data_IF_167587579396
#
_entry.id   IF_167587579396
#
_cell.length_a   1.000
_cell.length_b   1.000
_cell.length_c   1.000
_cell.angle_alpha   90.00
_cell.angle_beta   90.00
_cell.angle_gamma   90.00
#
_symmetry.space_group_name_H-M   'P 1'
#
loop_
_entity.id
_entity.type
_entity.pdbx_description
1 polymer ?
#
# COMPACT_ATOMS: atom_id res chain seq x y z
N UNK A 1 10.24 9.71 -2.17
CA UNK A 1 10.67 9.02 -3.29
C UNK A 1 10.84 7.52 -2.50
N UNK A 2 9.69 6.51 -3.14
CA UNK A 2 10.25 5.32 -2.33
C UNK A 2 10.53 4.15 -3.30
N UNK A 3 12.14 4.17 -3.58
CA UNK A 3 12.83 3.39 -4.18
C UNK A 3 12.78 2.31 -4.04
N UNK A 4 12.34 1.16 -4.85
CA UNK A 4 12.14 0.16 -4.95
C UNK A 4 13.68 -0.97 -5.07
N UNK A 5 14.21 -1.69 -3.92
CA UNK A 5 15.30 -2.04 -4.04
C UNK A 5 15.77 -3.71 -3.92
N UNK A 6 16.14 -4.16 -4.65
CA UNK A 6 16.96 -5.45 -4.80
C UNK A 6 18.21 -5.36 -4.30
N UNK A 7 18.61 -6.26 -3.11
CA UNK A 7 20.04 -6.11 -2.39
C UNK A 7 20.59 -7.20 -2.03
N UNK A 8 21.41 -7.76 -1.79
CA UNK A 8 22.39 -8.41 -1.34
C UNK A 8 23.22 -8.14 0.15
N UNK A 9 22.72 -8.48 1.14
CA UNK A 9 23.30 -8.90 2.84
C UNK A 9 23.74 -9.91 3.28
N UNK A 10 25.03 -9.80 3.79
CA UNK A 10 25.32 -10.60 5.13
C UNK A 10 25.06 -10.31 6.28
N UNK A 11 24.89 -11.09 7.12
CA UNK A 11 24.04 -11.37 8.49
C UNK A 11 25.08 -11.64 9.01
N UNK A 12 25.87 -11.25 10.02
CA UNK A 12 26.60 -11.83 11.58
C UNK A 12 25.63 -12.47 12.23
N UNK A 13 25.77 -13.32 13.02
CA UNK A 13 24.62 -14.33 13.20
C UNK A 13 24.49 -13.81 15.00
N UNK A 14 25.97 -13.55 15.81
CA UNK A 14 26.30 -12.86 16.74
C UNK A 14 25.52 -11.47 17.41
N UNK A 15 24.39 -10.79 17.10
CA UNK A 15 24.02 -10.26 17.78
C UNK A 15 22.63 -9.40 17.40
N UNK A 16 21.52 -9.88 17.96
CA UNK A 16 20.45 -9.32 17.78
C UNK A 16 19.90 -7.72 17.92
N UNK A 17 20.86 -7.09 17.32
CA UNK A 17 21.76 -5.56 17.35
C UNK A 17 21.86 -5.17 16.20
N UNK A 18 21.56 -4.15 15.52
CA UNK A 18 21.79 -3.75 13.95
C UNK A 18 22.80 -3.52 14.06
N UNK A 19 24.42 -4.19 13.98
CA UNK A 19 25.56 -4.33 13.85
C UNK A 19 26.37 -5.20 13.46
N UNK A 20 26.17 -4.97 12.07
CA UNK A 20 27.01 -6.79 10.87
C UNK A 20 26.31 -6.43 9.79
N UNK A 21 25.50 -5.98 9.46
CA UNK A 21 24.54 -5.80 8.29
C UNK A 21 25.34 -5.20 6.86
N UNK A 22 26.22 -6.10 5.94
CA UNK A 22 27.19 -5.67 5.22
C UNK A 22 26.19 -5.64 3.91
N UNK A 23 26.02 -5.04 3.36
CA UNK A 23 25.33 -4.87 1.97
C UNK A 23 26.14 -5.16 0.94
N UNK A 24 26.16 -6.28 0.12
CA UNK A 24 27.30 -6.30 -1.18
C UNK A 24 26.80 -6.14 -2.34
N UNK A 25 25.50 -5.76 -2.26
CA UNK A 25 25.21 -5.20 -3.94
C UNK A 25 23.90 -4.22 -3.38
N UNK A 26 23.57 -3.23 -3.78
CA UNK A 26 22.27 -2.65 -3.80
C UNK A 26 21.86 -1.99 -5.18
N UNK A 27 20.46 -2.28 -5.64
CA UNK A 27 20.50 -1.88 -7.22
C UNK A 27 19.01 -1.94 -6.87
N UNK A 28 18.85 -0.62 -7.59
CA UNK A 28 17.05 0.18 -8.17
C UNK A 28 16.52 -0.23 -9.43
N UNK A 29 17.45 -1.17 -10.53
CA UNK A 29 17.43 -1.53 -11.85
C UNK A 29 17.20 -3.14 -11.66
N UNK A 30 16.70 -3.58 -13.04
CA UNK A 30 17.18 -5.38 -13.05
C UNK A 30 18.15 -5.63 -12.76
N UNK A 31 18.16 -6.76 -11.83
CA UNK A 31 19.60 -7.25 -11.26
C UNK A 31 20.05 -8.58 -12.88
N UNK A 32 20.96 -8.43 -12.47
CA UNK A 32 22.43 -9.57 -13.52
C UNK A 32 22.50 -10.50 -12.70
N UNK A 33 22.77 -11.43 -13.96
CA UNK A 33 23.85 -12.80 -12.96
C UNK A 33 25.09 -12.75 -12.76
N UNK A 34 25.70 -11.40 -13.32
CA UNK A 34 27.11 -11.40 -13.20
C UNK A 34 27.22 -10.84 -11.93
N UNK A 35 26.18 -9.93 -11.42
CA UNK A 35 26.31 -8.98 -10.35
C UNK A 35 25.65 -9.83 -9.08
N UNK A 36 25.23 -10.78 -9.00
CA UNK A 36 24.51 -11.64 -8.10
C UNK A 36 25.46 -12.95 -7.57
N UNK A 37 26.25 -13.47 -8.66
CA UNK A 37 27.62 -14.18 -8.78
C UNK A 37 28.52 -13.81 -7.67
N UNK A 38 29.22 -12.27 -8.14
CA UNK A 38 29.75 -11.32 -7.46
C UNK A 38 29.49 -11.25 -5.98
N UNK A 39 28.38 -10.89 -6.04
CA UNK A 39 28.01 -10.44 -4.49
C UNK A 39 28.04 -11.39 -3.54
N UNK A 40 27.52 -12.87 -3.68
CA UNK A 40 27.76 -14.04 -3.39
C UNK A 40 29.18 -14.61 -2.88
N UNK A 41 29.99 -14.83 -3.66
CA UNK A 41 31.34 -15.41 -3.63
C UNK A 41 32.36 -14.58 -2.85
N UNK A 42 31.39 -13.03 -2.38
CA UNK A 42 33.03 -12.04 -2.15
C UNK A 42 32.69 -12.09 -0.89
N UNK A 43 32.21 -12.85 0.09
CA UNK A 43 31.52 -13.01 1.68
C UNK A 43 31.92 -14.15 1.96
N UNK A 44 32.69 -13.85 3.27
CA UNK A 44 33.11 -15.04 4.01
C UNK A 44 31.89 -15.41 5.12
N UNK A 45 30.85 -15.16 5.10
CA UNK A 45 29.25 -15.22 5.91
C UNK A 45 28.79 -15.35 5.11
N UNK A 46 27.53 -15.62 5.78
CA UNK A 46 26.04 -16.21 5.50
C UNK A 46 25.58 -14.76 4.44
N UNK A 47 25.18 -15.40 3.37
CA UNK A 47 24.86 -13.84 2.39
C UNK A 47 23.18 -14.40 1.89
N UNK A 48 22.39 -13.23 2.03
CA UNK A 48 21.03 -13.41 1.61
C UNK A 48 20.76 -12.45 0.67
N UNK A 49 19.89 -12.87 -0.35
CA UNK A 49 19.22 -11.92 -1.90
C UNK A 49 18.04 -11.46 -0.95
N UNK A 50 17.39 -10.19 -0.81
CA UNK A 50 16.56 -9.80 -0.60
C UNK A 50 15.86 -8.93 -1.51
N UNK A 51 14.58 -8.84 -1.78
CA UNK A 51 14.06 -7.49 -2.94
C UNK A 51 12.90 -7.31 -2.13
N UNK A 52 12.67 -5.98 -2.08
CA UNK A 52 11.73 -5.23 -0.98
C UNK A 52 11.47 -3.97 -2.03
N UNK A 53 9.88 -3.96 -2.46
CA UNK A 53 9.49 -3.24 -3.30
C UNK A 53 9.12 -1.74 -2.47
N UNK A 54 8.54 -0.62 -3.93
CA UNK A 54 8.49 0.41 -2.75
C UNK A 54 7.57 0.37 -1.64
N UNK A 55 8.13 1.69 -1.60
CA UNK A 55 7.33 1.79 0.18
C UNK A 55 6.48 3.31 0.62
N UNK A 56 5.65 3.73 0.50
CA UNK A 56 5.32 5.48 0.51
C UNK A 56 4.25 5.61 1.79
N UNK A 57 4.60 6.67 2.64
CA UNK A 57 4.22 7.18 3.83
C UNK A 57 3.74 8.59 3.64
N UNK A 58 2.65 8.76 3.26
CA UNK A 58 1.56 10.06 2.69
C UNK A 58 0.96 10.63 4.25
N UNK A 59 1.65 11.61 4.48
CA UNK A 59 0.40 12.80 5.70
C UNK A 59 -0.49 13.11 4.12
N UNK A 60 -1.66 12.91 5.21
CA UNK A 60 -3.31 13.25 4.53
C UNK A 60 -3.59 14.67 5.41
N UNK A 61 -4.29 16.01 4.88
CA UNK A 61 -5.03 17.00 5.61
C UNK A 61 -6.42 16.67 6.44
N UNK A 62 -7.00 15.60 5.39
CA UNK A 62 -8.28 15.01 6.18
C UNK A 62 -8.07 13.53 6.12
N UNK A 63 -9.22 12.78 7.20
CA UNK A 63 -9.35 11.22 6.89
C UNK A 63 -10.18 10.74 5.92
N UNK A 64 -10.83 11.74 5.14
CA UNK A 64 -11.59 11.30 3.77
C UNK A 64 -10.66 11.19 2.66
N UNK A 65 -9.63 12.39 2.56
CA UNK A 65 -8.78 12.12 1.61
C UNK A 65 -7.84 10.79 1.52
N UNK A 66 -7.26 10.44 3.01
CA UNK A 66 -6.76 9.31 3.73
C UNK A 66 -7.61 8.24 3.30
N UNK A 67 -8.46 8.14 3.41
CA UNK A 67 -9.61 6.91 2.68
C UNK A 67 -9.58 6.81 1.13
N UNK A 68 -9.71 7.85 0.33
CA UNK A 68 -10.09 8.08 -1.20
C UNK A 68 -8.45 7.51 -1.99
N UNK A 69 -6.86 7.97 -1.17
CA UNK A 69 -5.87 7.63 -1.12
C UNK A 69 -5.79 5.71 -0.97
N UNK A 70 -6.06 5.37 0.20
CA UNK A 70 -6.21 4.14 0.35
C UNK A 70 -6.85 3.20 -0.73
N UNK A 71 -7.86 3.72 -0.95
CA UNK A 71 -8.85 3.02 -1.73
C UNK A 71 -8.00 3.11 -3.26
N UNK A 72 -7.45 4.02 -3.69
CA UNK A 72 -6.84 3.86 -5.10
C UNK A 72 -5.38 2.93 -4.99
N UNK A 73 -4.92 3.16 -3.54
CA UNK A 73 -3.85 2.18 -3.75
C UNK A 73 -4.16 0.65 -3.83
N UNK A 74 -5.27 0.58 -3.00
CA UNK A 74 -5.57 -0.89 -3.05
C UNK A 74 -5.57 -1.47 -4.33
N UNK A 75 -6.82 -0.53 -4.98
CA UNK A 75 -7.00 -0.83 -6.66
C UNK A 75 -6.24 -0.83 -7.00
N UNK A 76 -4.56 -0.34 -7.20
CA UNK A 76 -3.34 -0.28 -8.02
C UNK A 76 -2.29 -1.85 -7.70
N UNK A 77 -3.00 -2.43 -6.50
CA UNK A 77 -2.65 -3.54 -6.22
C UNK A 77 -1.18 -3.54 -4.90
N UNK A 78 -1.69 -2.28 -3.94
CA UNK A 78 -1.30 -2.27 -3.01
C UNK A 78 -1.50 -2.37 -1.49
N UNK A 79 -2.59 -3.81 -1.65
CA UNK A 79 -3.46 -4.67 -0.61
C UNK A 79 -3.02 -4.54 0.70
N UNK A 80 -1.43 -4.09 1.22
CA UNK A 80 -1.08 -4.00 2.18
C UNK A 80 -0.76 -2.75 3.32
N UNK A 81 -1.58 -1.94 2.21
CA UNK A 81 -1.73 -0.21 2.96
C UNK A 81 -2.45 -0.05 3.85
N UNK A 82 -2.39 1.14 4.67
CA UNK A 82 -2.87 1.06 5.43
C UNK A 82 -3.29 2.62 6.18
N UNK A 83 -4.30 3.17 6.83
CA UNK A 83 -4.47 4.42 7.55
C UNK A 83 -3.66 4.19 9.51
N UNK A 84 -2.93 5.50 9.18
CA UNK A 84 -2.33 5.22 10.75
C UNK A 84 -2.58 6.79 11.50
N UNK A 85 -3.28 6.95 12.67
CA UNK A 85 -3.40 8.11 13.27
C UNK A 85 -2.61 8.31 14.13
N UNK A 86 -2.22 9.14 14.19
CA UNK A 86 -0.91 9.90 14.96
C UNK A 86 -1.39 10.00 16.40
N UNK A 87 -0.94 10.21 17.45
CA UNK A 87 -1.11 10.82 18.88
C UNK A 87 -1.91 12.41 18.56
N UNK A 88 -0.95 13.28 17.81
CA UNK A 88 -1.11 14.44 17.19
C UNK A 88 -2.40 14.76 16.40
N UNK A 89 -3.02 13.75 16.08
CA UNK A 89 -4.27 13.97 15.44
C UNK A 89 -3.93 13.80 14.15
N UNK A 90 -2.77 13.82 13.26
CA UNK A 90 -1.98 13.55 12.01
C UNK A 90 -2.43 11.98 11.60
N UNK A 91 -3.41 12.74 10.00
CA UNK A 91 -3.56 11.14 9.73
C UNK A 91 -2.70 10.92 8.61
N UNK A 92 -1.99 9.59 8.47
CA UNK A 92 -1.06 9.28 7.71
C UNK A 92 -1.55 8.13 7.09
N UNK A 93 -1.18 7.38 5.78
CA UNK A 93 -1.38 6.16 4.89
C UNK A 93 0.16 5.56 4.43
N UNK A 94 0.30 4.70 5.08
CA UNK A 94 1.30 3.84 4.54
C UNK A 94 0.72 2.99 3.26
N UNK A 95 1.59 3.22 2.07
CA UNK A 95 1.18 2.10 1.05
C UNK A 95 2.19 1.45 0.77
N UNK A 96 1.85 0.14 0.91
CA UNK A 96 2.89 -1.30 0.97
C UNK A 96 2.72 -2.08 -0.01
N UNK A 97 3.00 -3.16 -0.91
CA UNK A 97 2.67 -4.16 -1.64
C UNK A 97 3.11 -5.66 -0.78
N UNK A 98 2.17 -6.57 -1.37
CA UNK A 98 2.80 -8.28 -0.87
C UNK A 98 3.97 -8.79 -1.80
N UNK A 99 4.87 -8.06 -2.69
CA UNK A 99 6.10 -8.81 -3.32
C UNK A 99 6.94 -8.34 -1.60
N UNK A 100 7.55 -9.78 -2.46
CA UNK A 100 8.83 -9.79 -1.80
C UNK A 100 9.70 -11.03 -1.72
N UNK A 101 10.91 -10.70 -1.64
CA UNK A 101 11.73 -12.15 -1.86
C UNK A 101 12.62 -12.02 -0.75
N UNK A 102 13.25 -13.10 -0.36
CA UNK A 102 14.06 -13.33 0.79
C UNK A 102 14.78 -14.72 0.38
N UNK A 103 15.69 -14.77 -0.05
CA UNK A 103 16.75 -16.12 -0.22
C UNK A 103 17.97 -16.66 -0.05
N UNK A 104 18.58 -17.03 1.00
CA UNK A 104 19.60 -17.50 1.47
C UNK A 104 20.34 -18.02 0.49
N UNK A 105 21.59 -16.85 0.05
CA UNK A 105 22.68 -17.80 -0.74
C UNK A 105 24.11 -18.42 -0.41
N UNK A 106 24.48 -18.01 0.38
CA UNK A 106 25.48 -18.62 1.09
C UNK A 106 25.42 -18.89 3.14
N UNK A 107 26.22 -19.54 3.20
CA UNK A 107 26.19 -20.18 4.98
C UNK A 107 27.77 -20.12 5.12
N UNK A 108 28.03 -19.05 6.05
CA UNK A 108 29.16 -19.12 6.52
C UNK A 108 30.59 -18.87 5.62
N UNK A 109 30.14 -18.39 4.50
CA UNK A 109 31.11 -18.50 2.65
C UNK A 109 30.98 -19.55 2.26
N UNK A 110 30.55 -20.22 2.65
CA UNK A 110 29.90 -21.67 1.49
C UNK A 110 28.73 -21.07 0.72
N UNK A 111 28.86 -20.87 -0.45
CA UNK A 111 27.86 -20.81 -1.44
C UNK A 111 26.76 -22.09 -1.79
N UNK A 112 25.48 -21.97 -1.42
CA UNK A 112 24.53 -23.29 -1.12
C UNK A 112 23.76 -23.51 -2.45
N UNK A 113 24.02 -22.46 -3.48
CA UNK A 113 23.82 -21.86 -4.85
C UNK A 113 24.28 -22.41 -5.82
N UNK A 114 23.62 -23.30 -6.36
CA UNK A 114 24.51 -23.89 -8.23
C UNK A 114 24.19 -22.31 -9.15
N UNK A 115 24.93 -21.91 -10.29
CA UNK A 115 24.89 -21.20 -11.24
C UNK A 115 23.36 -21.40 -12.17
N UNK A 116 22.77 -22.78 -11.92
CA UNK A 116 21.30 -22.62 -12.56
C UNK A 116 20.63 -21.75 -11.92
N UNK A 117 20.61 -22.25 -10.29
CA UNK A 117 19.89 -21.23 -9.74
C UNK A 117 20.18 -19.96 -9.15
N UNK A 118 21.21 -19.56 -9.61
CA UNK A 118 21.32 -18.25 -9.88
C UNK A 118 20.89 -17.42 -10.79
N UNK A 119 20.32 -18.02 -11.73
CA UNK A 119 19.90 -17.56 -12.90
C UNK A 119 18.45 -17.56 -12.78
N UNK A 120 17.88 -18.58 -12.11
CA UNK A 120 16.56 -18.77 -11.74
C UNK A 120 15.79 -17.30 -10.74
N UNK A 121 16.63 -17.44 -9.74
CA UNK A 121 16.92 -16.15 -8.99
C UNK A 121 16.88 -14.87 -9.31
N UNK A 122 17.79 -14.44 -10.48
CA UNK A 122 18.03 -13.70 -10.94
C UNK A 122 16.48 -12.49 -11.65
N UNK A 123 16.06 -14.14 -12.45
CA UNK A 123 14.75 -14.01 -13.05
C UNK A 123 13.74 -13.39 -12.27
N UNK A 124 13.30 -14.34 -11.49
CA UNK A 124 12.24 -13.98 -10.21
C UNK A 124 12.66 -12.88 -9.58
N UNK A 125 13.50 -11.90 -9.51
CA UNK A 125 13.71 -10.93 -8.38
C UNK A 125 13.56 -9.95 -9.78
N UNK A 126 13.95 -10.15 -10.68
CA UNK A 126 13.33 -9.12 -12.11
C UNK A 126 11.93 -9.02 -12.64
N UNK A 127 11.22 -10.20 -12.44
CA UNK A 127 9.69 -10.29 -12.63
C UNK A 127 9.32 -9.16 -11.31
N UNK A 128 9.57 -9.61 -10.48
CA UNK A 128 9.08 -8.63 -9.36
C UNK A 128 9.20 -7.37 -9.30
N UNK A 129 10.30 -6.90 -9.44
CA UNK A 129 10.74 -5.95 -9.83
C UNK A 129 9.76 -4.91 -10.73
N UNK A 130 9.90 -5.64 -12.05
CA UNK A 130 8.50 -5.37 -13.23
C UNK A 130 7.31 -5.21 -12.70
N UNK A 131 6.92 -6.05 -11.81
CA UNK A 131 5.44 -6.35 -11.85
C UNK A 131 5.31 -4.76 -10.33
N UNK A 132 6.18 -4.59 -9.39
CA UNK A 132 6.09 -3.70 -7.98
C UNK A 132 6.36 -2.61 -9.26
N UNK A 133 6.63 -2.07 -10.64
CA UNK A 133 6.66 -0.90 -11.27
C UNK A 133 5.73 -0.55 -12.10
N UNK A 134 5.08 -1.49 -12.51
CA UNK A 134 3.63 -1.88 -12.81
C UNK A 134 2.12 -1.18 -11.73
N UNK A 135 2.37 -2.04 -10.36
CA UNK A 135 1.52 -1.14 -9.32
C UNK A 135 1.81 0.12 -8.73
N UNK A 136 3.04 0.87 -9.00
CA UNK A 136 3.51 2.11 -9.12
C UNK A 136 3.05 3.42 -9.90
N UNK A 137 3.33 2.63 -11.27
CA UNK A 137 2.80 2.91 -13.11
C UNK A 137 0.54 3.52 -12.25
N UNK A 138 0.15 1.87 -11.94
CA UNK A 138 -1.27 2.30 -12.04
C UNK A 138 -1.60 3.20 -10.51
N UNK A 139 -1.14 3.33 -9.61
CA UNK A 139 -1.14 3.79 -8.43
C UNK A 139 -0.93 5.56 -9.17
N UNK A 140 0.08 5.61 -9.65
CA UNK A 140 0.21 7.54 -9.95
C UNK A 140 -0.53 7.56 -10.52
N UNK A 141 -0.50 6.93 -12.22
CA UNK A 141 -1.98 7.50 -13.11
C UNK A 141 -3.64 7.36 -12.44
N UNK A 142 -3.47 6.76 -10.89
CA UNK A 142 -5.15 7.11 -10.49
C UNK A 142 -4.77 7.69 -10.05
N UNK A 143 -3.51 8.56 -9.27
CA UNK A 143 -3.14 9.91 -8.32
C UNK A 143 -3.71 10.69 -9.26
N UNK A 144 -3.19 10.85 -10.22
CA UNK A 144 -3.33 11.88 -11.29
C UNK A 144 -4.70 12.12 -11.79
N UNK A 145 -5.67 11.37 -12.27
CA UNK A 145 -6.97 11.15 -12.37
C UNK A 145 -7.89 11.39 -11.12
N UNK A 146 -7.65 11.42 -9.61
CA UNK A 146 -8.34 11.94 -8.77
C UNK A 146 -7.95 13.38 -8.39
N UNK A 147 -6.36 13.96 -8.73
CA UNK A 147 -6.45 15.03 -8.75
C UNK A 147 -7.27 16.31 -10.32
N UNK A 148 -7.30 15.22 -10.63
CA UNK A 148 -8.03 16.64 -12.24
C UNK A 148 -9.18 16.32 -11.77
N UNK A 149 -9.99 15.54 -11.82
CA UNK A 149 -11.60 15.47 -10.88
C UNK A 149 -11.48 16.52 -9.91
N UNK A 150 -10.70 16.66 -8.77
CA UNK A 150 -10.83 17.70 -7.69
C UNK A 150 -10.59 18.61 -8.09
N UNK A 151 -9.80 19.13 -9.01
CA UNK A 151 -10.00 20.75 -10.47
C UNK A 151 -10.94 20.63 -10.85
N UNK A 152 -11.33 20.24 -11.39
CA UNK A 152 -13.12 20.58 -12.08
C UNK A 152 -14.04 20.67 -11.37
N UNK A 153 -14.61 19.97 -10.42
CA UNK A 153 -15.63 20.21 -9.18
C UNK A 153 -15.07 21.76 -8.44
N UNK A 154 -14.49 22.18 -8.28
CA UNK A 154 -14.14 23.52 -7.75
C UNK A 154 -14.45 24.62 -8.73
N UNK A 155 -13.90 24.17 -10.18
CA UNK A 155 -14.57 25.46 -11.11
C UNK A 155 -16.33 25.21 -12.01
N UNK A 156 -17.01 24.33 -11.19
CA UNK A 156 -18.13 24.50 -11.30
C UNK A 156 -18.98 25.68 -10.61
N UNK A 157 -19.75 26.68 -11.06
CA UNK A 157 -20.69 27.65 -10.27
C UNK A 157 -21.41 27.03 -9.62
N UNK A 158 -21.35 27.32 -7.92
CA UNK A 158 -22.30 26.76 -7.21
C UNK A 158 -23.48 26.94 -7.59
N UNK A 159 -24.96 26.41 -7.94
CA UNK A 159 -25.84 26.15 -8.04
C UNK A 159 -26.65 27.07 -6.94
N UNK A 160 -26.97 27.83 -7.08
CA UNK A 160 -27.60 28.76 -5.95
C UNK A 160 -29.10 28.00 -5.53
N UNK A 161 -29.00 27.87 -3.79
CA UNK A 161 -30.49 27.02 -3.44
C UNK A 161 -31.53 27.52 -4.32
N UNK A 162 -32.63 26.37 -4.96
CA UNK A 162 -33.85 27.22 -5.74
C UNK A 162 -34.84 27.23 -3.89
N UNK A 163 -35.43 28.45 -3.90
CA UNK A 163 -35.53 28.58 -2.49
C UNK A 163 -36.99 27.49 -2.68
N UNK A 164 -37.07 27.33 -1.44
CA UNK A 164 -38.09 26.47 -0.96
C UNK A 164 -39.49 26.77 -0.97
N UNK A 165 -40.39 26.69 -2.18
CA UNK A 165 -41.57 27.23 -2.01
C UNK A 165 -42.38 26.58 -0.99
N UNK A 166 -42.87 27.04 -0.34
CA UNK A 166 -43.91 26.91 0.79
C UNK A 166 -45.08 27.24 0.59
N UNK A 167 -45.40 25.39 -0.08
CA UNK A 167 -46.63 25.11 -0.63
C UNK A 167 -47.56 25.06 1.29
N UNK A 168 -48.43 25.71 1.30
CA UNK A 168 -49.55 25.83 2.50
C UNK A 168 -50.10 24.02 2.11
N UNK A 169 -49.69 23.50 2.69
CA UNK A 169 -50.84 22.45 2.94
C UNK A 169 -51.58 21.98 3.66
N UNK A 170 -53.37 22.74 3.70
CA UNK A 170 -54.16 22.02 4.13
C UNK A 170 -54.46 21.05 4.96
N UNK A 171 -53.87 20.69 6.20
CA UNK A 171 -54.18 19.23 7.03
C UNK A 171 -55.20 19.00 7.14
N UNK A 172 -56.12 17.53 5.76
CA UNK A 172 -56.97 17.18 6.43
C UNK A 172 -56.57 16.17 7.59
N UNK A 173 -56.83 16.09 8.88
CA UNK A 173 -56.61 14.93 9.85
C UNK A 173 -56.91 13.57 9.19
N UNK A 174 -56.03 12.94 9.71
CA UNK A 174 -55.96 11.48 9.58
C UNK A 174 -57.28 10.61 9.95
N UNK A 175 -58.10 9.89 9.64
CA UNK A 175 -58.96 8.57 9.51
C UNK A 175 -58.69 8.33 11.17
N UNK A 176 -58.56 8.14 11.81
CA UNK A 176 -58.97 7.51 13.37
C UNK A 176 -59.43 6.00 13.16
N UNK A 177 -59.09 4.78 12.65
CA UNK A 177 -59.11 3.88 13.02
C UNK A 177 -59.58 3.35 15.04
N UNK A 178 -60.60 3.16 15.68
CA UNK A 178 -60.71 2.82 17.01
C UNK A 178 -60.55 1.55 17.13
N UNK A 179 -60.34 0.83 16.25
CA UNK A 179 -60.14 -1.03 16.46
C UNK A 179 -58.84 -1.21 17.19
N UNK A 180 -57.88 -0.31 16.85
CA UNK A 180 -56.68 -0.72 17.59
C UNK A 180 -56.08 -0.70 18.70
N UNK A 181 -56.95 0.21 19.59
CA UNK A 181 -57.00 0.61 20.99
C UNK A 181 -57.11 -0.22 21.93
N UNK A 182 -58.00 -1.48 21.17
CA UNK A 182 -58.38 -2.73 22.33
C UNK A 182 -57.42 -4.19 22.25
N UNK A 183 -55.99 -3.67 21.70
CA UNK A 183 -54.87 -4.97 21.54
C UNK A 183 -54.20 -4.45 22.33
N UNK A 184 -53.90 -3.52 23.81
CA UNK A 184 -53.21 -3.03 24.40
C UNK A 184 -53.63 -3.41 26.01
N UNK A 185 -54.73 -3.59 26.59
CA UNK A 185 -55.09 -4.17 27.82
C UNK A 185 -55.56 -5.13 28.01
N UNK A 186 -54.42 -6.30 28.60
CA UNK A 186 -54.62 -7.05 29.57
C UNK A 186 -53.88 -7.00 30.60
N UNK A 187 -54.01 -6.43 31.57
CA UNK A 187 -53.43 -6.21 32.60
C UNK A 187 -54.00 -7.27 33.83
N UNK A 188 -53.45 -8.70 34.17
CA UNK A 188 -53.27 -9.46 35.35
C UNK A 188 -52.57 -10.37 35.07
#
# INVERSE_FOLDING_TARGET
>A
TGDSTVYVVSDDEKSAVKKGCQWHLVTHDLLTEDELGKAAQHSKQSVTLKFEPFILHVRCHTLEAAQKLLALSIGAGCRNSGIMLSKTGKVHVAIRTTLSMEVPLSDKGNVLVTPMYFKFLTQQANEKMEENWKRLQRFAAALETLHYESAQTEKRPRKKPLAREKTKMASTPPDYDETISRLFNMST
#
